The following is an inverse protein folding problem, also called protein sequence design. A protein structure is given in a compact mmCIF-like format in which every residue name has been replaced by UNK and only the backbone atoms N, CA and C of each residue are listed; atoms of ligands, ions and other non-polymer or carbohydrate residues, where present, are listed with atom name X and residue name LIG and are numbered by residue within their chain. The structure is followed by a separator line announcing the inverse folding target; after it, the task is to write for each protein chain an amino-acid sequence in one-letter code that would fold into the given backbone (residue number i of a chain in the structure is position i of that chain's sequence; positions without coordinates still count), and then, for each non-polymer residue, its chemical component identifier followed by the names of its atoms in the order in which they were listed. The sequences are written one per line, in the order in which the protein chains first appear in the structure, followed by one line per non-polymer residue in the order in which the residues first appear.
data_IF_603779659371
#
_entry.id   IF_603779659371
#
_cell.length_a   1.000
_cell.length_b   1.000
_cell.length_c   1.000
_cell.angle_alpha   90.00
_cell.angle_beta   90.00
_cell.angle_gamma   90.00
#
_symmetry.space_group_name_H-M   'P 1'
#
loop_
_entity.id
_entity.type
_entity.pdbx_description
1 polymer ?
#
# COMPACT_ATOMS: atom_id res chain seq x y z
N UNK A 1 14.21 -26.05 5.98
CA UNK A 1 13.72 -25.52 4.86
C UNK A 1 14.90 -26.07 3.78
N UNK A 2 14.57 -25.97 3.05
CA UNK A 2 15.63 -26.28 1.55
C UNK A 2 15.66 -24.70 0.83
N UNK A 3 16.87 -25.09 -0.02
CA UNK A 3 17.22 -24.47 -1.00
C UNK A 3 15.93 -23.96 -1.89
N UNK A 4 15.12 -25.46 -2.49
CA UNK A 4 14.00 -24.61 -3.04
C UNK A 4 12.68 -23.83 -2.61
N UNK A 5 12.98 -24.10 -1.30
CA UNK A 5 12.03 -22.95 -0.19
C UNK A 5 12.06 -21.37 -0.46
N UNK A 6 14.09 -21.20 -0.38
CA UNK A 6 13.93 -20.27 -0.65
C UNK A 6 13.80 -19.74 -2.41
N UNK A 7 14.03 -20.34 -2.80
CA UNK A 7 13.91 -19.86 -4.70
C UNK A 7 12.61 -19.39 -4.90
N UNK A 8 11.67 -20.54 -4.24
CA UNK A 8 10.36 -20.12 -4.15
C UNK A 8 9.66 -19.02 -3.89
N UNK A 9 9.96 -18.39 -2.91
CA UNK A 9 9.81 -17.57 -1.82
C UNK A 9 10.36 -16.15 -2.37
N UNK A 10 11.66 -16.33 -2.81
CA UNK A 10 12.21 -14.96 -3.47
C UNK A 10 11.28 -14.80 -5.09
N UNK A 11 10.31 -15.38 -5.75
CA UNK A 11 9.96 -15.75 -6.96
C UNK A 11 8.15 -15.12 -6.25
N UNK A 12 7.88 -15.42 -5.10
CA UNK A 12 6.89 -15.10 -4.54
C UNK A 12 6.75 -13.36 -4.17
N UNK A 13 7.82 -13.00 -3.76
CA UNK A 13 8.15 -11.48 -3.53
C UNK A 13 8.39 -10.68 -4.55
N UNK A 14 9.31 -11.26 -5.74
CA UNK A 14 9.14 -10.83 -6.99
C UNK A 14 7.62 -10.42 -7.38
N UNK A 15 6.69 -11.29 -7.44
CA UNK A 15 5.77 -11.91 -7.92
C UNK A 15 4.64 -10.39 -7.05
N UNK A 16 4.91 -10.58 -5.65
CA UNK A 16 3.92 -9.55 -4.89
C UNK A 16 4.51 -8.08 -5.16
N UNK A 17 5.42 -7.62 -5.53
CA UNK A 17 6.16 -6.59 -6.30
C UNK A 17 5.22 -5.82 -7.26
N UNK A 18 4.79 -6.89 -8.22
CA UNK A 18 4.27 -6.12 -9.14
C UNK A 18 2.63 -5.46 -8.56
N UNK A 19 1.84 -5.44 -7.51
CA UNK A 19 1.33 -4.97 -7.06
C UNK A 19 1.23 -3.69 -5.73
N UNK A 20 2.67 -2.86 -6.26
CA UNK A 20 3.27 -1.88 -5.34
C UNK A 20 2.06 -0.38 -5.64
N UNK A 21 1.72 -0.26 -7.11
CA UNK A 21 0.71 0.71 -7.13
C UNK A 21 -0.64 0.74 -7.05
N UNK A 22 -1.12 -0.52 -6.67
CA UNK A 22 -2.50 -0.53 -7.47
C UNK A 22 -3.18 -1.32 -6.17
N UNK A 23 -2.56 -1.79 -4.85
CA UNK A 23 -3.29 -2.73 -3.95
C UNK A 23 -3.88 -2.00 -2.63
N UNK A 24 -3.08 -0.60 -2.57
CA UNK A 24 -3.78 0.10 -1.24
C UNK A 24 -5.44 -0.01 -1.13
N UNK A 25 -5.93 0.00 -0.22
CA UNK A 25 -5.67 0.04 1.12
C UNK A 25 -4.82 -1.87 1.52
N UNK A 26 -4.85 -2.73 0.84
CA UNK A 26 -4.43 -4.01 0.93
C UNK A 26 -3.06 -4.01 0.80
N UNK A 27 -2.62 -5.05 1.85
CA UNK A 27 -0.95 -4.99 1.49
C UNK A 27 -0.70 -6.04 -0.11
N UNK A 28 0.89 -5.81 -0.54
CA UNK A 28 1.29 -6.10 -1.45
C UNK A 28 1.39 -7.70 -0.79
N UNK A 29 0.68 -8.78 -1.27
CA UNK A 29 0.95 -10.11 -1.51
C UNK A 29 1.51 -11.04 -2.43
N UNK A 30 2.51 -11.90 -2.99
CA UNK A 30 2.82 -12.84 -3.82
C UNK A 30 2.73 -14.56 -3.39
N UNK A 31 2.30 -15.27 -4.27
CA UNK A 31 1.63 -16.86 -4.38
C UNK A 31 2.73 -17.74 -5.20
N UNK A 32 3.03 -18.80 -4.77
CA UNK A 32 3.41 -19.28 -5.62
C UNK A 32 3.24 -20.57 -5.84
N UNK A 33 2.66 -21.83 -6.26
CA UNK A 33 2.56 -22.95 -6.04
C UNK A 33 2.92 -24.26 -6.69
N UNK A 34 3.76 -24.82 -5.85
CA UNK A 34 4.54 -26.10 -6.96
C UNK A 34 4.35 -27.65 -6.90
N UNK A 35 3.92 -28.06 -7.30
CA UNK A 35 3.41 -29.70 -7.45
C UNK A 35 4.86 -30.20 -8.19
N UNK A 36 5.21 -31.26 -7.67
CA UNK A 36 6.56 -32.07 -7.96
C UNK A 36 7.54 -31.24 -8.92
N UNK A 37 7.70 -30.49 -7.92
CA UNK A 37 8.92 -29.49 -8.57
C UNK A 37 9.01 -29.04 -9.58
N UNK A 38 7.74 -28.66 -10.11
CA UNK A 38 6.89 -27.74 -11.46
C UNK A 38 6.38 -26.29 -10.69
N UNK A 39 6.77 -25.46 -11.02
CA UNK A 39 5.45 -24.37 -10.79
C UNK A 39 4.20 -24.61 -11.69
N UNK A 40 3.34 -24.28 -10.71
CA UNK A 40 1.39 -25.23 -11.47
C UNK A 40 0.83 -23.65 -11.17
N UNK A 41 1.20 -22.95 -10.76
CA UNK A 41 0.54 -21.58 -10.42
C UNK A 41 1.44 -20.29 -9.83
N UNK A 42 0.61 -18.80 -10.13
CA UNK A 42 1.86 -18.04 -9.84
C UNK A 42 0.67 -16.70 -9.70
N UNK A 43 0.28 -16.34 -8.46
CA UNK A 43 -0.47 -14.80 -8.31
C UNK A 43 0.28 -14.00 -7.28
N UNK A 44 -0.39 -12.89 -7.49
CA UNK A 44 -0.27 -11.38 -6.67
C UNK A 44 -1.42 -10.77 -6.78
N UNK A 45 -2.14 -10.37 -5.25
CA UNK A 45 -2.42 -9.09 -5.11
C UNK A 45 -2.84 -8.24 -6.03
N UNK A 46 -3.59 -8.06 -7.22
CA UNK A 46 -3.75 -6.69 -8.38
C UNK A 46 -4.28 -5.72 -8.21
N UNK A 47 -5.14 -5.57 -7.45
CA UNK A 47 -6.12 -4.52 -7.25
C UNK A 47 -7.08 -4.81 -6.02
N UNK A 48 -6.96 -3.85 -5.05
CA UNK A 48 -8.19 -3.68 -3.93
C UNK A 48 -9.35 -4.15 -4.61
N UNK A 49 -10.12 -5.22 -4.21
CA UNK A 49 -11.31 -6.17 -3.82
C UNK A 49 -11.51 -6.75 -5.30
N UNK A 50 -10.25 -7.17 -6.05
CA UNK A 50 -10.01 -8.11 -6.63
C UNK A 50 -9.35 -9.36 -6.02
N UNK A 51 -9.15 -10.32 -6.42
CA UNK A 51 -8.56 -12.10 -6.83
C UNK A 51 -7.45 -11.61 -5.82
N UNK A 52 -7.47 -12.43 -4.32
CA UNK A 52 -6.08 -12.36 -3.34
C UNK A 52 -4.55 -13.60 -3.98
N UNK A 53 -3.70 -12.74 -4.10
CA UNK A 53 -2.04 -13.76 -4.60
C UNK A 53 -2.75 -14.92 -4.58
N UNK A 54 -3.49 -15.70 -3.38
CA UNK A 54 -3.36 -17.25 -3.62
C UNK A 54 -4.62 -17.67 -4.28
N UNK A 55 -5.59 -17.00 -4.41
CA UNK A 55 -7.02 -17.21 -5.18
C UNK A 55 -6.28 -17.32 -6.90
N UNK A 56 -5.49 -16.08 -7.37
CA UNK A 56 -5.39 -15.67 -8.51
C UNK A 56 -3.85 -17.30 -9.30
N UNK A 57 -3.49 -17.07 -7.92
CA UNK A 57 -2.30 -18.64 -8.31
C UNK A 57 -3.30 -20.10 -8.24
N UNK A 58 -4.25 -20.36 -7.06
CA UNK A 58 -5.27 -21.22 -7.12
C UNK A 58 -6.03 -21.41 -8.58
N UNK A 59 -6.23 -20.25 -9.10
CA UNK A 59 -7.23 -20.50 -10.67
C UNK A 59 -5.93 -20.99 -11.78
N UNK A 60 -4.70 -19.94 -11.60
CA UNK A 60 -3.89 -20.89 -12.60
C UNK A 60 -3.53 -22.03 -12.39
N UNK A 61 -3.43 -22.59 -11.16
CA UNK A 61 -3.25 -23.87 -10.83
C UNK A 61 -4.09 -25.53 -11.57
N UNK A 62 -5.27 -24.65 -11.44
CA UNK A 62 -6.71 -25.66 -11.51
C UNK A 62 -6.46 -26.96 -10.54
N UNK A 63 -6.96 -27.67 -10.56
CA UNK A 63 -6.54 -29.42 -10.23
C UNK A 63 -5.34 -29.75 -9.62
N UNK A 64 -3.93 -28.93 -10.50
CA UNK A 64 -2.69 -29.05 -10.02
C UNK A 64 -2.57 -28.81 -8.92
N UNK A 65 -3.25 -27.95 -8.40
CA UNK A 65 -3.00 -27.23 -6.90
C UNK A 65 -3.37 -28.78 -5.83
N UNK A 66 -3.99 -29.30 -6.45
CA UNK A 66 -3.74 -30.70 -5.32
C UNK A 66 -2.40 -31.17 -4.68
N UNK A 67 -2.08 -31.45 -3.32
CA UNK A 67 -0.92 -31.94 -2.92
C UNK A 67 0.08 -31.10 -3.54
N UNK A 68 -0.10 -29.61 -3.56
CA UNK A 68 0.99 -29.05 -4.15
C UNK A 68 1.49 -28.19 -3.06
N UNK A 69 2.71 -27.42 -3.28
CA UNK A 69 3.20 -26.63 -1.77
C UNK A 69 2.62 -25.17 -2.56
N UNK A 70 2.46 -24.25 -1.94
CA UNK A 70 2.05 -22.82 -1.34
C UNK A 70 3.38 -22.16 -1.09
N UNK A 71 4.05 -21.87 -1.65
CA UNK A 71 4.71 -20.33 -0.90
C UNK A 71 3.77 -18.82 -0.95
N UNK A 72 3.83 -18.31 -0.20
CA UNK A 72 3.10 -16.83 0.18
C UNK A 72 4.17 -15.95 0.58
N UNK A 73 3.73 -14.84 0.80
CA UNK A 73 4.45 -13.35 1.57
C UNK A 73 4.04 -13.11 2.55
N UNK A 74 2.96 -13.15 2.87
CA UNK A 74 1.68 -13.14 4.23
C UNK A 74 0.91 -14.22 4.38
N UNK A 75 0.56 -14.16 5.65
CA UNK A 75 -0.53 -15.25 6.30
C UNK A 75 -1.62 -15.75 5.44
N UNK A 76 -2.40 -16.28 4.44
CA UNK A 76 -3.28 -16.46 4.10
C UNK A 76 -4.21 -16.11 5.35
N UNK A 77 -5.08 -14.81 4.52
CA UNK A 77 -6.22 -14.46 5.62
C UNK A 77 -7.55 -15.91 5.90
N UNK A 78 -8.09 -15.46 7.33
CA UNK A 78 -8.62 -16.75 8.06
C UNK A 78 -10.21 -15.89 7.89
N UNK A 79 -10.39 -14.46 7.95
CA UNK A 79 -12.08 -14.20 7.78
C UNK A 79 -12.66 -14.91 6.37
N UNK A 80 -13.71 -14.44 6.69
CA UNK A 80 -14.51 -14.94 5.12
C UNK A 80 -15.59 -13.37 4.91
N UNK A 81 -14.91 -12.15 4.16
CA UNK A 81 -15.22 -11.39 3.13
C UNK A 81 -16.76 -11.07 2.19
N UNK A 82 -16.18 -11.09 1.22
CA UNK A 82 -17.25 -11.26 -0.01
C UNK A 82 -16.82 -12.60 -0.69
N UNK A 83 -15.82 -12.85 -0.11
CA UNK A 83 -15.06 -14.41 -0.72
C UNK A 83 -14.79 -15.02 0.12
N UNK A 84 -14.74 -16.20 0.69
CA UNK A 84 -14.33 -17.29 0.65
C UNK A 84 -13.13 -16.82 1.23
N UNK A 85 -12.24 -17.30 3.14
CA UNK A 85 -11.04 -16.88 3.12
C UNK A 85 -10.39 -17.74 2.19
N UNK A 86 -8.64 -17.14 2.30
CA UNK A 86 -7.94 -17.50 1.89
C UNK A 86 -7.56 -18.92 2.05
N UNK A 87 -7.49 -19.31 3.40
CA UNK A 87 -6.77 -19.92 4.39
C UNK A 87 -8.22 -21.56 3.49
N UNK A 88 -9.33 -21.00 3.78
CA UNK A 88 -10.43 -22.22 3.22
C UNK A 88 -10.48 -22.20 1.95
N UNK A 89 -9.85 -21.32 0.72
CA UNK A 89 -9.90 -21.71 -0.20
C UNK A 89 -8.32 -23.03 -0.64
N UNK A 90 -7.59 -22.67 0.32
CA UNK A 90 -6.58 -23.46 -0.34
C UNK A 90 -6.76 -24.73 0.81
N UNK A 91 -7.48 -24.87 1.97
CA UNK A 91 -7.50 -25.86 2.18
C UNK A 91 -8.99 -26.91 1.26
N UNK A 92 -9.54 -26.15 0.74
CA UNK A 92 -10.74 -26.59 -0.20
C UNK A 92 -10.31 -27.27 -1.32
N UNK A 93 -8.89 -26.73 -1.90
CA UNK A 93 -7.82 -26.98 -3.09
C UNK A 93 -6.97 -28.53 -2.72
N UNK A 94 -7.00 -28.52 -1.53
CA UNK A 94 -6.48 -29.73 -1.09
C UNK A 94 -4.86 -30.17 -1.09
N UNK A 95 -4.34 -28.49 -0.67
CA UNK A 95 -3.04 -28.23 -0.60
C UNK A 95 -2.07 -29.50 0.30
N UNK A 96 -0.85 -29.68 0.58
CA UNK A 96 -0.19 -30.29 1.51
C UNK A 96 0.93 -29.27 2.22
N UNK A 97 1.22 -28.43 2.02
CA UNK A 97 2.23 -27.82 2.66
C UNK A 97 2.10 -26.56 2.19
N UNK A 98 2.24 -25.59 3.10
CA UNK A 98 2.12 -23.77 2.77
C UNK A 98 2.95 -23.58 3.43
N UNK A 99 4.14 -22.56 2.82
CA UNK A 99 5.57 -21.66 3.52
C UNK A 99 5.08 -20.21 3.44
N UNK A 100 4.97 -20.20 4.57
CA UNK A 100 4.76 -18.11 4.74
C UNK A 100 5.74 -17.26 4.99
N UNK A 101 6.20 -16.19 4.18
CA UNK A 101 7.04 -15.31 4.68
C UNK A 101 6.95 -15.01 5.90
N UNK A 102 5.74 -14.63 6.03
CA UNK A 102 5.55 -13.22 7.42
C UNK A 102 3.94 -13.91 8.31
N UNK A 103 3.84 -13.90 9.71
CA UNK A 103 2.48 -13.99 10.42
C UNK A 103 2.21 -12.52 10.19
N UNK A 104 0.14 -12.90 9.56
CA UNK A 104 0.06 -11.03 9.51
C UNK A 104 -0.07 -10.59 11.02
N UNK A 105 -0.28 -9.47 11.26
CA UNK A 105 -0.03 -8.78 12.69
C UNK A 105 -1.58 -7.80 12.71
N UNK A 106 -2.24 -8.08 12.04
CA UNK A 106 -3.68 -7.90 12.06
C UNK A 106 -4.29 -8.84 12.69
N UNK A 107 -4.99 -8.54 13.93
CA UNK A 107 -5.54 -9.39 15.18
C UNK A 107 -6.68 -10.15 14.42
N UNK A 108 -7.42 -9.39 13.35
CA UNK A 108 -8.27 -10.71 12.22
C UNK A 108 -7.56 -11.87 11.97
N UNK A 109 -6.35 -11.63 11.65
CA UNK A 109 -5.33 -12.97 10.97
C UNK A 109 -4.48 -13.58 12.00
N UNK A 110 -4.02 -12.76 12.98
CA UNK A 110 -2.77 -12.80 13.36
C UNK A 110 -2.54 -14.63 14.12
N UNK A 111 -2.28 -15.49 13.28
CA UNK A 111 -2.26 -17.30 13.62
C UNK A 111 -2.92 -17.75 13.18
N UNK A 112 -4.35 -17.07 13.09
CA UNK A 112 -5.38 -17.73 12.74
C UNK A 112 -5.62 -18.54 11.81
N UNK A 113 -5.51 -18.17 10.05
CA UNK A 113 -5.46 -18.56 9.12
C UNK A 113 -4.36 -20.04 9.32
N UNK A 114 -3.08 -19.90 9.96
CA UNK A 114 -2.44 -21.13 10.48
C UNK A 114 -2.86 -22.39 10.71
N UNK A 115 -3.73 -22.15 11.75
CA UNK A 115 -4.50 -22.57 12.65
C UNK A 115 -5.31 -23.33 11.45
N UNK A 116 -6.15 -22.49 10.48
CA UNK A 116 -7.14 -23.45 9.96
C UNK A 116 -6.38 -24.28 9.22
N UNK A 117 -5.44 -23.69 8.90
CA UNK A 117 -4.78 -24.70 7.94
C UNK A 117 -4.08 -26.29 8.57
N UNK A 118 -2.95 -26.13 9.80
CA UNK A 118 -3.01 -26.95 10.26
C UNK A 118 -4.05 -27.96 11.13
N UNK A 119 -4.79 -27.67 11.39
CA UNK A 119 -6.29 -28.25 11.39
C UNK A 119 -7.17 -29.26 10.08
N UNK A 120 -6.76 -28.56 9.00
CA UNK A 120 -7.03 -29.39 8.02
C UNK A 120 -6.12 -30.47 7.76
N UNK A 121 -4.78 -30.68 8.40
CA UNK A 121 -3.77 -31.19 8.25
C UNK A 121 -2.59 -30.44 7.40
N UNK A 122 -3.29 -29.64 6.95
CA UNK A 122 -1.80 -29.06 6.07
C UNK A 122 -0.52 -28.52 6.87
N UNK A 123 0.77 -28.99 6.10
CA UNK A 123 1.66 -28.66 6.72
C UNK A 123 2.19 -27.42 6.79
N UNK A 124 2.52 -26.27 7.87
CA UNK A 124 2.95 -24.57 7.68
C UNK A 124 3.79 -24.45 8.48
N UNK A 125 4.72 -23.94 7.52
CA UNK A 125 5.89 -23.34 8.23
C UNK A 125 5.97 -21.87 7.51
N UNK A 126 6.73 -21.24 8.78
CA UNK A 126 7.36 -20.14 8.45
C UNK A 126 8.86 -19.46 8.19
N UNK A 127 8.86 -18.84 6.60
CA UNK A 127 10.17 -18.52 6.27
C UNK A 127 10.40 -17.40 6.27
N UNK A 128 10.99 -15.98 7.41
CA UNK A 128 11.00 -15.31 7.59
C UNK A 128 11.89 -14.32 6.86
N UNK A 129 11.28 -13.07 6.39
CA UNK A 129 12.20 -12.91 4.99
C UNK A 129 12.00 -11.08 5.52
N UNK A 130 13.08 -10.00 5.62
CA UNK A 130 13.38 -8.87 5.13
C UNK A 130 12.89 -8.60 3.99
N UNK A 131 13.30 -8.34 2.86
CA UNK A 131 11.79 -8.23 1.36
C UNK A 131 10.45 -8.99 1.69
N UNK A 132 10.24 -9.41 2.55
CA UNK A 132 9.03 -9.65 2.26
C UNK A 132 7.95 -8.41 3.20
N UNK A 133 9.15 -8.64 4.25
CA UNK A 133 8.52 -7.40 5.35
C UNK A 133 8.21 -6.13 4.47
N UNK A 134 9.68 -5.83 3.39
CA UNK A 134 9.49 -4.32 3.30
C UNK A 134 8.55 -4.29 2.07
N UNK A 135 8.03 -5.31 1.07
CA UNK A 135 7.03 -5.19 0.71
C UNK A 135 5.43 -5.18 1.07
N UNK A 136 5.14 -5.27 2.49
CA UNK A 136 3.98 -5.23 3.43
C UNK A 136 4.27 -3.92 4.44
N UNK A 137 5.71 -3.51 4.75
CA UNK A 137 6.22 -2.19 5.55
C UNK A 137 4.96 -1.52 5.91
N UNK A 138 4.29 -1.16 4.97
CA UNK A 138 2.94 -0.23 5.49
C UNK A 138 1.84 -0.55 6.45
N UNK A 139 1.51 -1.43 5.57
CA UNK A 139 1.03 -2.45 6.57
C UNK A 139 0.86 -3.22 8.07
N UNK A 140 2.75 -3.56 8.20
CA UNK A 140 3.09 -3.81 9.32
C UNK A 140 3.43 -2.23 10.60
N UNK A 141 3.97 -1.73 9.92
CA UNK A 141 3.72 -0.33 10.38
C UNK A 141 2.43 0.35 10.78
N UNK A 142 1.39 -0.14 10.52
CA UNK A 142 0.29 0.22 10.50
C UNK A 142 -0.41 -0.47 11.79
N UNK A 143 -0.29 -1.95 11.93
CA UNK A 143 -0.80 -2.92 13.06
C UNK A 143 -0.21 -2.92 14.10
N UNK A 144 1.19 -2.97 13.86
CA UNK A 144 2.44 -2.94 14.82
C UNK A 144 2.21 -1.62 15.34
N UNK A 145 2.31 -0.60 15.08
CA UNK A 145 2.75 0.67 15.73
C UNK A 145 1.39 1.25 15.36
N UNK A 146 0.71 0.65 15.20
CA UNK A 146 -0.46 2.11 14.70
C UNK A 146 -0.21 3.55 14.38
N UNK A 147 0.45 3.65 13.23
CA UNK A 147 0.85 4.47 12.14
C UNK A 147 1.27 4.05 10.79
N UNK A 148 1.12 5.16 10.00
CA UNK A 148 1.29 5.01 8.67
C UNK A 148 2.83 4.60 8.51
N UNK A 149 3.45 4.32 7.33
CA UNK A 149 4.63 4.53 6.82
C UNK A 149 4.65 6.12 6.22
N UNK A 150 5.73 6.61 6.54
CA UNK A 150 5.81 8.35 5.81
C UNK A 150 6.82 8.04 5.21
N UNK A 151 7.18 8.68 4.73
CA UNK A 151 7.83 9.11 2.92
C UNK A 151 8.13 10.49 2.98
N UNK A 152 9.37 11.07 3.11
CA UNK A 152 9.34 12.56 3.46
C UNK A 152 10.03 12.31 1.56
N UNK A 153 9.75 13.50 0.98
CA UNK A 153 10.20 13.50 -0.36
C UNK A 153 10.96 15.09 -0.07
N UNK A 154 12.23 15.24 -0.47
CA UNK A 154 12.71 16.74 -1.06
C UNK A 154 13.89 16.67 -2.15
N UNK A 155 13.61 17.49 -2.56
CA UNK A 155 14.28 18.31 -3.92
C UNK A 155 15.05 19.67 -3.67
N UNK A 156 16.13 19.56 -3.91
CA UNK A 156 17.49 20.71 -3.37
C UNK A 156 18.43 20.65 -4.18
N UNK A 157 18.92 21.53 -4.10
CA UNK A 157 20.38 22.06 -5.04
C UNK A 157 21.59 21.49 -3.91
N UNK A 158 22.65 21.49 -4.79
CA UNK A 158 23.70 21.04 -3.77
C UNK A 158 24.04 21.81 -2.37
N UNK A 159 23.86 23.15 -2.43
CA UNK A 159 24.04 23.68 -0.80
C UNK A 159 22.41 23.51 -0.56
N UNK A 160 21.32 22.92 -0.32
CA UNK A 160 20.61 22.29 0.38
C UNK A 160 19.24 23.69 0.48
N UNK A 161 19.45 23.96 -0.97
CA UNK A 161 17.72 25.29 -1.27
C UNK A 161 16.60 24.33 -1.56
N UNK A 162 15.52 24.88 -1.44
CA UNK A 162 14.65 24.02 -1.79
C UNK A 162 13.98 25.28 -2.78
N UNK A 163 14.29 26.28 -3.01
CA UNK A 163 13.53 27.20 -3.62
C UNK A 163 14.77 28.63 -3.46
N UNK A 164 14.62 29.34 -4.67
CA UNK A 164 15.61 30.80 -4.91
C UNK A 164 14.70 31.51 -3.89
N UNK A 165 15.63 32.47 -3.21
CA UNK A 165 15.21 34.03 -2.37
C UNK A 165 14.02 34.46 -2.76
N UNK A 166 13.36 34.57 -4.29
CA UNK A 166 12.23 35.57 -4.60
C UNK A 166 11.14 33.84 -4.64
N UNK A 167 11.28 32.77 -3.91
CA UNK A 167 10.04 32.19 -4.41
C UNK A 167 9.98 31.13 -4.92
N UNK A 168 10.94 31.20 -6.32
CA UNK A 168 11.02 30.30 -7.29
C UNK A 168 11.19 29.25 -7.45
N UNK A 169 11.14 27.79 -7.57
CA UNK A 169 11.50 26.77 -7.32
C UNK A 169 11.02 25.77 -8.37
N UNK A 170 10.96 26.29 -9.48
CA UNK A 170 10.81 24.93 -10.59
C UNK A 170 11.71 25.38 -11.73
N UNK A 171 12.59 24.61 -12.20
CA UNK A 171 12.78 23.13 -11.61
C UNK A 171 14.21 23.12 -11.06
N UNK A 172 14.32 22.92 -9.95
CA UNK A 172 15.66 22.05 -9.34
C UNK A 172 16.24 20.98 -9.73
N UNK A 173 15.28 19.97 -10.20
CA UNK A 173 15.42 18.57 -10.72
C UNK A 173 15.61 18.17 -12.13
N UNK A 174 15.85 17.50 -12.83
CA UNK A 174 15.66 16.57 -13.88
C UNK A 174 14.45 16.13 -14.21
N UNK A 175 14.24 16.12 -15.55
CA UNK A 175 12.91 15.21 -15.77
C UNK A 175 12.91 13.89 -15.01
N UNK A 176 14.42 13.38 -15.17
CA UNK A 176 13.91 11.93 -14.55
C UNK A 176 13.86 11.56 -13.40
N UNK A 177 13.91 12.54 -12.14
CA UNK A 177 13.86 12.56 -11.20
C UNK A 177 12.34 12.64 -11.11
N UNK A 178 11.96 13.68 -11.48
CA UNK A 178 10.67 13.79 -11.99
C UNK A 178 9.60 13.20 -12.17
N UNK A 179 10.07 12.16 -13.24
CA UNK A 179 9.57 11.35 -13.49
C UNK A 179 9.35 9.61 -12.08
N UNK A 180 10.63 10.02 -11.62
CA UNK A 180 10.65 8.98 -10.45
C UNK A 180 10.20 9.16 -8.93
N UNK A 181 9.96 10.57 -9.00
CA UNK A 181 8.73 10.87 -8.04
C UNK A 181 7.28 10.31 -8.11
N UNK A 182 6.88 10.31 -9.32
CA UNK A 182 5.40 9.81 -10.19
C UNK A 182 5.29 7.80 -9.37
N UNK A 183 6.61 7.34 -9.24
CA UNK A 183 6.54 6.37 -8.86
C UNK A 183 6.36 6.24 -7.33
N UNK A 184 7.35 6.81 -6.46
CA UNK A 184 6.87 7.23 -5.16
C UNK A 184 5.39 7.64 -4.75
N UNK A 185 4.55 8.41 -5.64
CA UNK A 185 3.18 8.95 -5.21
C UNK A 185 2.46 7.74 -5.70
N UNK A 186 2.62 6.68 -6.32
CA UNK A 186 2.09 5.55 -7.19
C UNK A 186 2.16 4.58 -6.17
N UNK A 187 3.15 4.52 -5.37
CA UNK A 187 3.30 3.51 -4.42
C UNK A 187 2.26 4.12 -2.75
N UNK A 188 2.06 5.35 -2.97
CA UNK A 188 2.29 5.50 -1.45
C UNK A 188 0.20 5.83 -1.74
N UNK A 189 -0.28 5.58 -0.36
CA UNK A 189 -1.27 4.77 -0.37
C UNK A 189 -2.35 6.09 -0.28
N UNK A 190 -1.92 7.56 0.43
CA UNK A 190 -2.06 9.08 0.13
C UNK A 190 -0.95 9.81 0.59
N UNK A 191 -1.42 11.25 -0.52
CA UNK A 191 -0.63 12.53 -0.39
C UNK A 191 -0.66 13.47 0.67
N UNK A 192 0.36 14.12 1.34
CA UNK A 192 0.14 14.98 2.37
C UNK A 192 1.00 16.65 1.84
N UNK A 193 0.01 17.33 1.69
CA UNK A 193 0.43 18.57 1.56
C UNK A 193 0.55 20.08 2.61
N UNK A 194 1.41 20.96 2.64
CA UNK A 194 1.04 21.73 3.53
C UNK A 194 0.00 23.00 2.07
N UNK A 195 -0.36 23.97 3.16
CA UNK A 195 -1.25 24.51 2.56
C UNK A 195 -0.61 25.75 1.97
N UNK A 196 0.73 26.29 2.06
CA UNK A 196 1.41 26.82 1.40
C UNK A 196 1.94 26.84 0.04
N UNK A 197 2.65 25.40 -0.41
CA UNK A 197 2.72 24.81 -1.45
C UNK A 197 1.29 24.52 -2.39
N UNK A 198 -0.19 24.95 -2.11
CA UNK A 198 -1.24 24.88 -2.41
C UNK A 198 -1.39 26.62 -3.21
N UNK A 199 -1.14 27.32 -2.36
CA UNK A 199 -1.20 28.67 -2.47
C UNK A 199 -0.24 29.14 -3.72
N UNK A 200 0.83 28.39 -3.42
CA UNK A 200 2.26 29.02 -4.40
C UNK A 200 2.42 28.31 -5.58
N UNK A 201 1.85 26.68 -5.64
CA UNK A 201 2.08 26.07 -7.02
C UNK A 201 0.69 25.40 -7.22
N UNK A 202 -0.48 25.68 -6.81
CA UNK A 202 -1.74 25.45 -7.29
C UNK A 202 -1.37 23.89 -8.29
N UNK A 203 -0.82 23.12 -7.40
CA UNK A 203 -0.52 21.66 -7.87
C UNK A 203 -1.71 20.83 -7.90
N UNK A 204 -1.65 19.59 -9.02
CA UNK A 204 -2.65 18.48 -8.82
C UNK A 204 -2.31 17.65 -8.48
N UNK A 205 -0.76 17.17 -7.74
CA UNK A 205 -0.91 16.29 -6.85
C UNK A 205 -1.47 14.82 -7.54
N UNK A 206 -1.57 14.68 -8.78
CA UNK A 206 -1.54 13.26 -9.11
C UNK A 206 -0.36 12.47 -9.00
N UNK A 207 -0.85 11.39 -9.68
CA UNK A 207 0.17 10.37 -10.76
C UNK A 207 -0.02 10.44 -11.94
N UNK A 208 0.50 10.96 -12.70
CA UNK A 208 0.67 10.76 -13.83
C UNK A 208 0.96 9.91 -14.73
N UNK A 209 0.83 10.06 -16.23
CA UNK A 209 1.03 8.46 -17.14
C UNK A 209 2.27 8.48 -17.40
N UNK A 210 3.27 9.35 -17.00
CA UNK A 210 4.59 8.89 -17.12
C UNK A 210 5.45 8.24 -15.77
N UNK A 211 4.21 7.03 -15.91
CA UNK A 211 4.98 5.83 -15.57
C UNK A 211 5.54 4.67 -16.53
N UNK A 212 6.81 4.85 -16.42
CA UNK A 212 7.68 3.83 -17.01
C UNK A 212 6.76 1.96 -17.81
N UNK A 213 6.95 1.58 -18.50
CA UNK A 213 6.37 -0.09 -18.41
C UNK A 213 6.22 -0.76 -17.62
N UNK A 214 4.50 -0.41 -16.44
CA UNK A 214 4.61 -1.20 -15.46
C UNK A 214 3.47 -2.08 -15.55
N UNK A 215 3.63 -3.13 -15.50
CA UNK A 215 2.66 -4.41 -15.12
C UNK A 215 1.62 -4.10 -14.87
N UNK A 216 -0.01 -3.77 -15.32
CA UNK A 216 -1.16 -3.10 -14.40
C UNK A 216 -1.33 -2.20 -15.09
N UNK A 217 -0.68 -1.36 -15.91
CA UNK A 217 -0.53 0.74 -15.76
C UNK A 217 -1.64 0.79 -15.34
N UNK A 218 -2.73 0.46 -16.23
CA UNK A 218 -4.59 0.81 -15.73
C UNK A 218 -5.18 0.69 -14.41
N UNK A 219 -4.67 -0.32 -13.72
CA UNK A 219 -5.21 -0.79 -12.74
C UNK A 219 -4.28 0.49 -11.49
N UNK A 220 -2.56 0.46 -12.10
CA UNK A 220 -2.38 1.69 -10.91
C UNK A 220 -2.59 3.18 -11.25
N UNK A 221 -3.47 3.46 -12.02
CA UNK A 221 -3.69 5.08 -12.65
C UNK A 221 -4.80 4.87 -12.11
N UNK A 222 -5.75 4.05 -12.09
CA UNK A 222 -7.23 3.88 -12.05
C UNK A 222 -7.06 3.92 -10.18
N UNK A 223 -6.10 4.07 -9.46
CA UNK A 223 -6.60 3.86 -8.02
C UNK A 223 -6.22 5.15 -7.33
N UNK A 224 -7.76 6.11 -6.99
CA UNK A 224 -7.73 7.35 -6.04
C UNK A 224 -7.08 7.25 -4.96
N UNK A 225 -6.16 8.53 -4.72
CA UNK A 225 -5.21 8.83 -4.11
C UNK A 225 -5.61 10.04 -3.08
N UNK A 226 -6.45 9.65 -1.79
CA UNK A 226 -6.62 11.04 -0.71
C UNK A 226 -5.20 12.03 -0.66
N UNK A 227 -5.24 13.09 -0.92
CA UNK A 227 -4.55 14.12 -1.10
C UNK A 227 -4.78 15.27 0.23
N UNK A 228 -4.30 14.79 1.69
CA UNK A 228 -4.29 15.58 2.78
C UNK A 228 -3.79 17.12 2.43
N UNK A 229 -4.45 18.06 2.49
CA UNK A 229 -3.90 19.63 3.10
C UNK A 229 -3.74 20.00 4.47
N UNK A 230 -2.60 20.17 4.71
CA UNK A 230 -2.16 20.80 5.89
C UNK A 230 -2.23 22.11 6.30
N UNK A 231 -3.79 22.23 6.51
CA UNK A 231 -4.46 23.99 6.23
C UNK A 231 -4.89 24.23 8.20
N UNK A 232 -4.53 25.05 8.60
CA UNK A 232 -4.66 25.50 10.12
C UNK A 232 -5.59 25.95 9.82
N UNK A 233 -6.23 27.30 9.17
CA UNK A 233 -6.87 28.28 8.83
C UNK A 233 -7.60 28.01 7.84
N UNK A 234 -7.89 27.05 7.30
CA UNK A 234 -8.34 26.73 5.72
C UNK A 234 -8.40 27.88 4.79
N UNK A 235 -6.87 28.02 4.85
CA UNK A 235 -6.44 29.39 4.08
C UNK A 235 -6.15 29.02 2.15
N UNK A 236 -6.02 28.05 1.77
CA UNK A 236 -6.25 27.33 0.73
C UNK A 236 -7.19 28.19 -0.41
N UNK A 237 -7.11 29.09 -1.72
CA UNK A 237 -8.06 29.52 -2.57
C UNK A 237 -8.94 28.45 -2.96
N UNK A 238 -10.25 29.14 -3.01
CA UNK A 238 -11.15 28.31 -3.55
C UNK A 238 -10.92 27.53 -5.04
N UNK A 239 -10.45 28.54 -5.59
CA UNK A 239 -10.61 28.25 -7.15
C UNK A 239 -9.10 27.23 -7.21
N UNK A 240 -8.70 26.49 -6.05
CA UNK A 240 -7.50 25.87 -6.11
C UNK A 240 -7.65 24.35 -6.89
N UNK A 241 -6.79 23.81 -7.74
CA UNK A 241 -6.84 22.99 -8.58
C UNK A 241 -7.72 21.26 -7.91
N UNK A 242 -6.82 21.41 -6.22
CA UNK A 242 -7.18 20.47 -5.65
C UNK A 242 -7.99 20.16 -4.94
N UNK A 243 -9.14 21.26 -4.71
CA UNK A 243 -10.42 21.12 -4.22
C UNK A 243 -11.19 21.00 -5.17
N UNK A 244 -11.19 21.05 -6.50
CA UNK A 244 -12.37 20.25 -7.20
C UNK A 244 -12.37 18.82 -7.34
N UNK A 245 -11.56 17.64 -6.55
CA UNK A 245 -11.73 16.59 -6.25
C UNK A 245 -12.11 15.89 -5.05
N UNK A 246 -12.93 14.95 -5.20
CA UNK A 246 -13.44 14.66 -3.80
C UNK A 246 -12.66 13.63 -3.17
N UNK A 247 -11.19 13.05 -3.75
CA UNK A 247 -10.10 12.73 -2.77
C UNK A 247 -9.59 13.70 -1.59
N UNK A 248 -10.10 14.67 -2.35
CA UNK A 248 -9.14 16.12 -1.18
C UNK A 248 -9.82 16.37 -0.26
N UNK A 249 -8.94 16.75 0.77
CA UNK A 249 -9.64 16.90 2.51
C UNK A 249 -8.20 17.92 2.87
N UNK A 250 -9.05 18.66 3.64
CA UNK A 250 -8.07 19.89 4.20
C UNK A 250 -8.20 19.49 5.60
N UNK A 251 -7.29 19.38 6.33
CA UNK A 251 -6.83 19.28 7.76
C UNK A 251 -6.52 20.62 8.03
N UNK A 252 -7.91 20.93 9.20
CA UNK A 252 -7.73 22.63 10.10
C UNK A 252 -7.93 22.16 11.31
N UNK A 253 -7.59 23.00 12.67
CA UNK A 253 -7.87 23.10 13.70
C UNK A 253 -9.29 22.71 13.71
N UNK A 254 -9.36 22.49 14.63
CA UNK A 254 -11.03 22.58 15.40
C UNK A 254 -11.74 23.54 16.00
N UNK A 255 -12.99 23.48 15.64
CA UNK A 255 -13.67 24.47 15.40
C UNK A 255 -13.42 26.24 14.39
N UNK A 256 -12.63 25.80 13.35
CA UNK A 256 -12.04 26.65 12.54
C UNK A 256 -13.49 26.22 10.86
N UNK A 257 -13.66 24.91 11.04
CA UNK A 257 -14.56 24.90 9.73
C UNK A 257 -15.87 25.10 10.03
N UNK A 258 -16.45 25.38 11.09
CA UNK A 258 -17.86 26.17 11.48
C UNK A 258 -18.16 27.39 10.46
N UNK A 259 -17.20 28.06 10.41
CA UNK A 259 -16.89 29.40 9.68
C UNK A 259 -17.01 28.96 8.25
N UNK A 260 -16.67 27.84 6.89
CA UNK A 260 -16.84 27.33 5.91
C UNK A 260 -17.77 26.66 5.27
N UNK A 261 -18.52 26.54 4.15
CA UNK A 261 -19.38 26.06 3.56
C UNK A 261 -19.09 24.60 2.77
N UNK A 262 -17.38 24.24 3.11
CA UNK A 262 -17.01 23.70 2.04
C UNK A 262 -17.05 22.27 3.19
N UNK A 263 -17.47 20.96 2.41
CA UNK A 263 -18.04 20.11 3.34
C UNK A 263 -16.92 19.18 3.35
N UNK A 264 -15.71 19.15 3.19
CA UNK A 264 -14.67 18.23 2.62
C UNK A 264 -13.22 18.43 3.94
N UNK A 265 -13.75 18.76 5.02
CA UNK A 265 -12.50 19.02 5.88
C UNK A 265 -12.30 18.11 7.27
N UNK A 266 -10.94 17.84 7.67
CA UNK A 266 -10.85 17.29 9.12
C UNK A 266 -9.88 18.21 9.84
N UNK A 267 -10.97 18.16 11.04
CA UNK A 267 -10.63 18.68 11.99
C UNK A 267 -9.67 17.79 13.20
N UNK A 268 -8.35 18.62 13.26
CA UNK A 268 -7.39 18.03 14.76
C UNK A 268 -7.55 19.01 15.74
N UNK A 269 -6.68 18.63 16.82
CA UNK A 269 -6.66 19.06 18.08
C UNK A 269 -5.32 20.68 17.54
N UNK A 270 -5.35 21.85 18.32
CA UNK A 270 -4.48 22.34 17.90
C UNK A 270 -3.22 22.09 18.80
N UNK A 271 -2.04 22.25 18.45
CA UNK A 271 -0.61 22.43 19.21
C UNK A 271 0.11 23.38 18.87
N UNK A 272 -0.43 24.80 19.32
CA UNK A 272 0.35 26.09 19.22
C UNK A 272 -0.13 26.78 18.49
N UNK A 273 -1.77 26.51 17.84
CA UNK A 273 -2.41 27.30 17.26
C UNK A 273 -1.95 26.48 15.36
N UNK A 274 -1.56 25.23 15.90
CA UNK A 274 -1.54 25.11 14.57
C UNK A 274 -2.23 23.21 14.33
N UNK A 275 -2.51 22.53 13.29
CA UNK A 275 -2.57 21.45 12.99
C UNK A 275 -1.80 20.46 14.18
N UNK A 276 -2.31 19.58 15.18
CA UNK A 276 -1.56 18.78 15.55
C UNK A 276 -0.79 17.50 14.69
N UNK A 277 0.05 17.49 14.30
CA UNK A 277 0.83 16.56 13.53
C UNK A 277 0.85 14.74 14.03
N UNK A 278 0.97 14.76 15.51
CA UNK A 278 0.63 13.56 15.94
C UNK A 278 -0.57 12.95 15.73
N UNK A 279 -1.83 13.60 16.59
CA UNK A 279 -2.73 13.08 16.12
C UNK A 279 -3.35 12.93 14.53
N UNK A 280 -3.15 14.18 13.38
CA UNK A 280 -2.89 13.77 12.54
C UNK A 280 -2.40 12.18 11.93
N UNK A 281 -1.34 11.95 12.40
CA UNK A 281 -0.64 11.11 12.08
C UNK A 281 -1.32 9.60 12.67
N UNK A 282 -1.69 9.52 13.67
CA UNK A 282 -2.77 8.77 14.29
C UNK A 282 -4.16 8.36 13.40
N UNK A 283 -4.69 9.37 12.92
CA UNK A 283 -6.18 9.34 11.96
C UNK A 283 -5.68 8.66 10.95
N UNK A 284 -4.86 8.75 10.55
CA UNK A 284 -4.16 7.45 9.30
C UNK A 284 -3.88 6.69 9.56
N UNK A 285 -3.71 6.01 10.27
CA UNK A 285 -3.11 4.91 10.80
C UNK A 285 -4.60 3.50 10.48
#
# INVERSE_FOLDING_TARGET
MSLDDTKYMALAIRLGALGRYSTHPNPCVGCVMVHQGQIVGEGYHVKAGEGHAEANALAQAGDRSKGSTVYVTLEPCSFHGRTPSCAEALIKAGVSRVVAAREDPDSRNAGKGFAKLRDAGIVVDLLPSESADQLVRGHLKRYCEQKPFIRLKLAMTLDGKTALRNGNSKWITSDEARADVQKLRAESSAIVTGVQTVIDDDPRLQVREILPEIKHRAEALSVERPVYILDSNLRAPESAQLLTRDSVLQVCVEGVASKVNQARYLEMPANQGRVCLESFVATLA
#
